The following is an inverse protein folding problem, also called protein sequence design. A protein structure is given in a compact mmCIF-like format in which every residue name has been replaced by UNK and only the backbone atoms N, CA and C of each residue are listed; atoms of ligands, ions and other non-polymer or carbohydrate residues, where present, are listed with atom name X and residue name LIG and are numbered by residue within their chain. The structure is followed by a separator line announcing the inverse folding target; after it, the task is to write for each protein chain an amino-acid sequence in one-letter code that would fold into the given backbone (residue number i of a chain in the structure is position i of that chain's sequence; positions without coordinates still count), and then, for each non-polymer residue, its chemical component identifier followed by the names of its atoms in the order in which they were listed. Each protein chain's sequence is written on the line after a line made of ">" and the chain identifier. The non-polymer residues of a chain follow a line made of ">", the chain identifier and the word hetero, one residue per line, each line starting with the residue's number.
data_IF_976347261397
#
_entry.id   IF_976347261397
#
_cell.length_a   1.000
_cell.length_b   1.000
_cell.length_c   1.000
_cell.angle_alpha   90.00
_cell.angle_beta   90.00
_cell.angle_gamma   90.00
#
_symmetry.space_group_name_H-M   'P 1'
#
loop_
_entity.id
_entity.type
_entity.pdbx_description
1 polymer ?
#
# COMPACT_ATOMS: atom_id res chain seq x y z
N UNK A 1 0.29 5.44 29.77
CA UNK A 1 1.56 5.69 28.56
C UNK A 1 3.06 5.28 28.63
N UNK A 2 3.24 4.10 27.71
CA UNK A 2 4.31 3.95 27.71
C UNK A 2 5.65 4.46 27.61
N UNK A 3 6.72 4.15 28.09
CA UNK A 3 8.20 5.30 28.20
C UNK A 3 7.89 5.72 26.53
N UNK A 4 8.31 4.24 25.79
CA UNK A 4 8.49 4.22 24.56
C UNK A 4 7.76 5.11 23.62
N UNK A 5 6.22 4.95 23.92
CA UNK A 5 5.13 5.71 23.14
C UNK A 5 5.51 7.10 23.56
N UNK A 6 5.63 7.49 24.77
CA UNK A 6 5.87 9.03 25.22
C UNK A 6 7.50 10.05 24.07
N UNK A 7 8.12 9.02 24.00
CA UNK A 7 8.82 9.50 23.33
C UNK A 7 8.70 9.82 21.67
N UNK A 8 8.24 8.83 20.84
CA UNK A 8 7.80 8.99 19.81
C UNK A 8 6.47 9.81 19.73
N UNK A 9 5.73 10.31 20.25
CA UNK A 9 4.58 11.15 20.22
C UNK A 9 5.34 12.97 20.45
N UNK A 10 6.19 12.71 21.51
CA UNK A 10 7.14 14.29 21.57
C UNK A 10 7.79 14.26 20.22
N UNK A 11 8.47 13.47 20.16
CA UNK A 11 9.29 13.31 18.41
C UNK A 11 8.16 13.84 17.47
N UNK A 12 6.80 13.31 17.03
CA UNK A 12 5.62 13.79 15.89
C UNK A 12 5.10 14.83 16.44
N UNK A 13 5.30 15.20 17.77
CA UNK A 13 4.51 16.75 18.06
C UNK A 13 5.77 17.72 17.09
N UNK A 14 6.84 17.32 17.41
CA UNK A 14 7.97 18.30 17.49
C UNK A 14 8.04 18.59 15.48
N UNK A 15 7.68 17.55 15.21
CA UNK A 15 7.59 17.17 13.88
C UNK A 15 6.65 18.22 12.97
N UNK A 16 5.00 18.03 13.83
CA UNK A 16 4.12 18.34 13.42
C UNK A 16 4.13 20.03 13.55
N UNK A 17 4.59 20.58 14.57
CA UNK A 17 4.87 21.65 14.42
C UNK A 17 5.77 22.62 13.71
N UNK A 18 6.75 21.69 13.19
CA UNK A 18 7.60 22.75 12.12
C UNK A 18 6.93 22.57 10.96
N UNK A 19 6.48 21.45 10.32
CA UNK A 19 5.54 21.18 8.96
C UNK A 19 4.14 22.00 8.81
N UNK A 20 4.23 22.41 10.14
CA UNK A 20 2.75 23.36 10.24
C UNK A 20 1.44 22.27 10.03
N UNK A 21 1.62 21.42 9.88
CA UNK A 21 0.94 20.37 10.23
C UNK A 21 0.16 19.93 11.79
N UNK A 22 0.65 20.50 12.74
CA UNK A 22 -0.10 20.37 14.22
C UNK A 22 -1.55 20.29 14.37
N UNK A 23 -2.49 19.01 14.73
CA UNK A 23 -3.50 19.15 14.98
C UNK A 23 -3.42 18.17 16.75
N UNK A 24 -4.42 18.56 17.73
CA UNK A 24 -4.02 18.52 18.87
C UNK A 24 -5.13 16.80 18.58
N UNK A 25 -5.82 16.70 17.78
CA UNK A 25 -7.09 15.76 17.60
C UNK A 25 -6.51 14.35 16.94
N UNK A 26 -5.38 14.70 15.87
CA UNK A 26 -4.25 13.81 15.20
C UNK A 26 -3.78 13.02 15.84
N UNK A 27 -2.79 13.95 17.27
CA UNK A 27 -1.81 13.60 18.30
C UNK A 27 -2.50 12.85 18.84
N UNK A 28 -3.71 13.03 19.04
CA UNK A 28 -4.61 12.23 20.58
C UNK A 28 -4.62 10.51 19.79
N UNK A 29 -5.66 10.50 18.61
CA UNK A 29 -5.40 9.41 17.92
C UNK A 29 -4.33 8.61 17.21
N UNK A 30 -3.34 8.90 16.87
CA UNK A 30 -2.44 8.58 17.54
C UNK A 30 -1.62 7.81 18.45
N UNK A 31 -2.04 8.79 19.85
CA UNK A 31 -1.68 8.87 21.04
C UNK A 31 -2.30 6.96 21.22
N UNK A 32 -3.75 6.83 21.19
CA UNK A 32 -4.87 6.42 21.44
C UNK A 32 -4.07 5.03 20.39
N UNK A 33 -4.08 5.01 19.25
CA UNK A 33 -3.46 3.61 18.22
C UNK A 33 -1.87 2.86 19.00
N UNK A 34 -0.70 4.04 19.77
CA UNK A 34 0.24 3.63 20.32
C UNK A 34 0.42 3.06 21.00
N UNK A 35 -0.76 3.38 21.79
CA UNK A 35 -0.79 3.14 23.64
C UNK A 35 -1.57 1.69 23.53
N UNK A 36 -2.63 1.60 23.03
CA UNK A 36 -3.64 0.73 23.07
C UNK A 36 -3.93 -0.01 21.72
N UNK A 37 -3.47 0.09 20.83
CA UNK A 37 -3.58 -1.31 19.66
C UNK A 37 -2.07 -1.11 19.27
N UNK A 38 -1.42 -0.75 18.61
CA UNK A 38 0.11 -0.85 17.94
C UNK A 38 0.82 -1.52 19.09
N UNK A 39 1.47 -0.76 20.17
CA UNK A 39 1.94 -0.90 21.25
C UNK A 39 2.09 -2.27 21.80
N UNK A 40 0.55 -2.81 22.19
CA UNK A 40 0.33 -4.38 22.83
C UNK A 40 1.04 -5.23 21.85
N UNK A 41 0.46 -4.82 20.63
CA UNK A 41 0.73 -6.04 19.93
C UNK A 41 2.25 -6.10 19.46
N UNK A 42 2.74 -5.00 19.35
CA UNK A 42 4.54 -4.98 19.02
C UNK A 42 5.31 -5.25 20.05
N UNK A 43 4.86 -5.50 21.53
CA UNK A 43 5.51 -5.45 22.75
C UNK A 43 6.24 -3.82 22.43
N UNK A 44 5.55 -2.71 22.40
CA UNK A 44 6.00 -1.06 22.13
C UNK A 44 7.04 -1.20 21.14
N UNK A 45 7.48 -2.12 19.90
CA UNK A 45 8.41 -1.87 19.49
C UNK A 45 8.10 -1.12 17.87
N UNK A 46 8.20 -0.07 17.51
CA UNK A 46 7.91 0.94 16.85
C UNK A 46 8.87 0.65 15.47
N UNK A 47 9.83 -0.30 15.53
CA UNK A 47 10.52 0.17 14.38
C UNK A 47 10.03 -0.31 13.18
N UNK A 48 10.37 0.38 11.94
CA UNK A 48 10.08 0.14 10.88
C UNK A 48 8.36 -0.04 10.68
N UNK A 49 7.25 0.74 12.01
CA UNK A 49 6.14 1.64 11.68
C UNK A 49 6.61 2.97 11.40
N UNK A 50 6.23 3.65 10.64
CA UNK A 50 6.22 4.94 10.20
C UNK A 50 4.72 5.88 9.87
N UNK A 51 4.68 6.86 10.28
CA UNK A 51 3.52 7.78 9.96
C UNK A 51 3.32 8.67 8.48
N UNK A 52 2.91 8.24 7.98
CA UNK A 52 2.46 8.72 6.93
C UNK A 52 1.03 9.93 6.89
N UNK A 53 1.96 11.16 7.20
CA UNK A 53 0.42 12.29 6.89
C UNK A 53 0.42 12.46 5.35
N UNK A 54 -0.77 11.26 4.63
CA UNK A 54 -0.98 11.94 3.27
C UNK A 54 -2.17 12.41 3.71
N UNK A 55 -2.56 13.85 3.46
CA UNK A 55 -3.58 14.42 3.24
C UNK A 55 -4.41 14.98 5.04
N UNK A 56 -4.67 16.42 5.14
CA UNK A 56 -5.84 17.39 4.98
C UNK A 56 -7.08 17.37 4.47
N UNK A 57 -8.04 16.77 5.41
CA UNK A 57 -9.19 17.19 3.67
C UNK A 57 -9.56 18.67 4.43
N UNK A 58 -9.60 19.05 3.08
CA UNK A 58 -10.29 20.49 3.27
C UNK A 58 -11.44 20.75 3.44
N UNK A 59 -12.25 19.22 3.56
CA UNK A 59 -13.87 19.48 3.17
C UNK A 59 -14.60 18.70 4.27
N UNK A 60 -13.93 17.54 4.82
CA UNK A 60 -13.90 16.53 5.47
C UNK A 60 -13.83 17.36 7.09
N UNK A 61 -12.97 18.45 7.02
CA UNK A 61 -12.58 19.11 7.69
C UNK A 61 -11.91 18.26 9.00
N UNK A 62 -11.66 16.99 8.76
CA UNK A 62 -10.97 15.98 9.42
C UNK A 62 -9.96 15.04 9.37
N UNK A 63 -9.01 15.10 9.88
CA UNK A 63 -7.48 14.01 10.06
C UNK A 63 -7.88 13.35 9.58
N UNK A 64 -7.00 12.23 8.44
CA UNK A 64 -6.35 10.97 8.96
C UNK A 64 -5.40 10.09 8.81
N UNK A 65 -5.26 9.90 9.02
CA UNK A 65 -3.68 9.61 9.98
C UNK A 65 -3.29 8.02 9.20
N UNK A 66 -2.06 7.94 8.80
CA UNK A 66 -1.58 6.75 7.79
C UNK A 66 -0.35 6.26 8.54
N UNK A 67 -0.25 4.85 9.01
CA UNK A 67 1.06 4.15 9.47
C UNK A 67 0.87 3.13 8.50
N UNK A 68 2.69 2.84 7.79
CA UNK A 68 3.04 1.96 7.14
C UNK A 68 3.85 1.24 7.93
N UNK A 69 4.15 0.14 7.45
CA UNK A 69 4.69 -1.27 8.11
C UNK A 69 5.33 -2.23 7.27
N UNK A 70 6.79 -2.44 7.09
CA UNK A 70 6.94 -2.58 5.80
C UNK A 70 9.08 -3.32 6.24
N UNK A 71 8.65 -4.25 6.96
CA UNK A 71 9.82 -4.95 7.53
C UNK A 71 9.77 -6.45 5.98
N UNK A 72 10.79 -6.33 5.65
CA UNK A 72 11.18 -7.40 4.85
C UNK A 72 9.73 -7.59 3.79
N UNK A 73 8.45 -9.21 4.63
CA UNK A 73 7.56 -9.64 3.67
C UNK A 73 6.58 -9.16 4.17
N UNK A 74 6.54 -8.37 5.20
CA UNK A 74 5.11 -7.62 5.30
C UNK A 74 4.91 -6.15 4.92
N UNK A 75 3.93 -5.90 4.19
CA UNK A 75 3.81 -4.46 3.83
C UNK A 75 2.11 -4.25 4.42
N UNK A 76 1.85 -4.02 5.35
CA UNK A 76 0.77 -3.45 5.89
C UNK A 76 0.77 -1.95 6.15
N UNK A 77 -0.60 -1.14 5.65
CA UNK A 77 -0.94 -0.01 5.68
C UNK A 77 -2.07 -0.38 6.51
N UNK A 78 -1.94 0.78 7.98
CA UNK A 78 -3.07 1.07 8.70
C UNK A 78 -3.63 2.57 8.70
N UNK A 79 -4.87 2.63 8.41
CA UNK A 79 -5.69 3.62 8.25
C UNK A 79 -6.57 4.35 9.14
N UNK A 80 -6.17 5.01 10.16
CA UNK A 80 -7.37 5.55 11.10
C UNK A 80 -8.27 7.02 10.80
N UNK A 81 -9.44 6.68 10.38
CA UNK A 81 -9.99 7.63 10.01
C UNK A 81 -10.89 7.98 11.01
N UNK A 82 -11.05 9.98 10.83
CA UNK A 82 -12.05 11.02 11.77
C UNK A 82 -13.41 10.40 12.16
N UNK A 83 -13.96 11.06 12.75
CA UNK A 83 -15.28 10.61 13.81
C UNK A 83 -16.87 10.71 12.46
N UNK A 84 -16.90 10.36 11.31
CA UNK A 84 -17.91 9.93 11.14
C UNK A 84 -17.79 8.85 9.62
N UNK A 85 -18.55 8.05 9.85
CA UNK A 85 -19.19 6.85 8.84
C UNK A 85 -19.22 7.11 7.35
N UNK A 86 -18.03 8.49 7.31
CA UNK A 86 -17.95 9.07 5.53
C UNK A 86 -16.37 8.52 5.26
N UNK A 87 -16.79 6.90 4.34
CA UNK A 87 -15.15 6.90 3.16
C UNK A 87 -14.81 8.37 2.72
N UNK A 88 -13.86 8.15 2.50
CA UNK A 88 -12.82 9.50 1.90
C UNK A 88 -13.29 9.43 0.46
N UNK A 89 -15.04 9.63 0.22
CA UNK A 89 -15.42 9.62 -1.52
C UNK A 89 -15.21 11.33 -1.72
N UNK A 90 -14.61 12.16 -1.59
CA UNK A 90 -13.79 13.05 -1.49
C UNK A 90 -12.67 14.19 -1.08
N UNK A 91 -12.25 13.56 -0.13
CA UNK A 91 -10.75 14.31 0.23
C UNK A 91 -9.35 13.77 -0.18
N UNK A 92 -9.13 12.80 -1.77
CA UNK A 92 -8.06 12.55 -2.40
C UNK A 92 -8.75 13.29 -3.60
N UNK A 93 -9.18 14.55 -3.74
CA UNK A 93 -9.60 14.69 -5.11
C UNK A 93 -10.66 14.58 -6.13
N UNK A 94 -10.37 13.51 -6.78
CA UNK A 94 -11.22 12.78 -7.53
C UNK A 94 -10.83 11.08 -6.66
N UNK A 95 -12.15 10.83 -5.93
CA UNK A 95 -12.29 9.39 -5.26
C UNK A 95 -11.50 8.41 -5.62
N UNK A 96 -12.17 8.37 -7.16
CA UNK A 96 -11.49 6.96 -8.27
C UNK A 96 -9.98 6.96 -8.09
N UNK A 97 -9.35 8.36 -7.82
CA UNK A 97 -7.72 7.88 -7.80
C UNK A 97 -7.55 7.27 -6.52
N UNK A 98 -8.40 7.72 -5.54
CA UNK A 98 -7.72 6.97 -3.95
C UNK A 98 -8.20 5.17 -4.02
N UNK A 99 -9.43 5.47 -4.33
CA UNK A 99 -9.78 3.62 -4.78
C UNK A 99 -8.57 2.84 -5.52
N UNK A 100 -8.61 3.69 -6.76
CA UNK A 100 -6.97 2.73 -7.56
C UNK A 100 -6.27 2.74 -6.93
N UNK A 101 -5.18 3.28 -6.07
CA UNK A 101 -4.02 3.80 -5.72
C UNK A 101 -4.69 2.50 -4.06
N UNK A 102 -5.78 2.24 -3.72
CA UNK A 102 -5.58 1.44 -2.82
C UNK A 102 -5.50 -0.09 -3.23
N UNK A 103 -6.34 -0.14 -4.28
CA UNK A 103 -6.23 -1.68 -4.98
C UNK A 103 -4.69 -1.48 -5.71
N UNK A 104 -4.12 -0.63 -6.30
CA UNK A 104 -2.79 -0.88 -6.85
C UNK A 104 -1.88 -1.21 -5.61
N UNK A 105 -2.26 -0.73 -3.91
CA UNK A 105 -1.49 -1.34 -3.11
C UNK A 105 -1.70 -2.59 -2.79
N UNK A 106 -2.99 -2.99 -2.60
CA UNK A 106 -3.08 -4.41 -2.26
C UNK A 106 -3.17 -5.20 -3.18
N UNK A 107 -2.97 -4.94 -5.22
CA UNK A 107 -2.08 -5.84 -6.18
C UNK A 107 -0.71 -6.15 -5.97
N UNK A 108 -0.13 -4.91 -5.03
CA UNK A 108 1.52 -4.97 -5.05
C UNK A 108 1.57 -6.19 -3.34
N UNK A 109 0.31 -6.75 -3.52
CA UNK A 109 0.65 -7.23 -1.82
C UNK A 109 0.71 -6.63 -0.50
N UNK A 110 0.24 -5.14 -0.46
CA UNK A 110 -0.12 -4.50 0.40
C UNK A 110 -1.11 -5.20 1.72
N UNK A 111 -1.27 -5.39 2.50
CA UNK A 111 -2.43 -5.54 3.62
C UNK A 111 -2.87 -4.55 3.90
N UNK A 112 -4.08 -4.06 3.73
CA UNK A 112 -4.78 -2.75 4.38
C UNK A 112 -5.98 -2.99 5.28
N UNK A 113 -5.68 -2.24 5.95
CA UNK A 113 -6.29 -2.20 7.67
C UNK A 113 -7.10 -0.62 7.58
N UNK A 114 -8.09 -0.32 8.17
CA UNK A 114 -8.73 0.45 8.25
C UNK A 114 -9.13 0.81 9.81
N UNK A 115 -9.47 1.65 10.86
CA UNK A 115 -10.02 2.12 12.15
C UNK A 115 -10.70 2.87 11.67
N UNK A 116 -11.75 3.13 12.53
CA UNK A 116 -12.27 4.06 13.17
C UNK A 116 -11.56 4.92 14.04
N UNK A 117 -11.73 5.91 14.33
CA UNK A 117 -11.38 6.43 15.99
C UNK A 117 -11.80 5.96 16.97
N UNK A 118 -13.14 5.43 16.73
CA UNK A 118 -14.21 5.05 17.39
C UNK A 118 -13.83 3.40 18.11
N UNK A 119 -13.68 3.00 17.16
CA UNK A 119 -12.69 1.81 17.09
C UNK A 119 -11.89 1.20 17.71
N UNK A 120 -10.98 2.48 17.72
CA UNK A 120 -9.26 2.43 18.48
C UNK A 120 -9.73 2.45 20.47
N UNK A 121 -10.66 3.85 20.71
CA UNK A 121 -11.29 4.44 21.73
C UNK A 121 -11.96 3.03 22.13
N UNK A 122 -13.06 2.75 21.35
CA UNK A 122 -13.78 1.66 22.53
C UNK A 122 -14.04 0.13 22.27
N UNK A 123 -13.10 -0.75 21.05
CA UNK A 123 -12.73 -1.40 20.92
C UNK A 123 -11.73 -1.81 20.42
N UNK A 124 -10.22 -1.42 20.99
CA UNK A 124 -9.08 -1.41 21.23
C UNK A 124 -8.50 -3.02 21.06
N UNK A 125 -8.97 -3.55 21.81
CA UNK A 125 -8.67 -5.26 21.89
C UNK A 125 -8.98 -5.87 20.38
N UNK A 126 -10.03 -5.61 19.58
CA UNK A 126 -10.39 -6.03 18.23
C UNK A 126 -9.58 -5.60 17.41
N UNK A 127 -8.90 -4.39 17.51
CA UNK A 127 -7.93 -4.05 16.46
C UNK A 127 -6.71 -4.50 16.66
N UNK A 128 -6.44 -4.35 17.84
CA UNK A 128 -5.35 -5.55 18.25
C UNK A 128 -5.24 -6.96 17.52
N UNK A 129 -6.29 -7.90 18.11
CA UNK A 129 -6.40 -8.62 17.17
C UNK A 129 -6.44 -8.71 15.50
N UNK A 130 -7.06 -7.83 14.59
CA UNK A 130 -6.81 -7.16 13.36
C UNK A 130 -5.15 -7.15 13.37
N UNK A 131 -4.88 -6.19 13.64
CA UNK A 131 -3.05 -6.70 13.80
C UNK A 131 -2.17 -7.61 13.69
N UNK A 132 -2.75 -8.38 14.71
CA UNK A 132 -2.17 -9.56 15.18
C UNK A 132 -2.22 -10.53 13.89
N UNK A 133 -3.31 -10.92 13.53
CA UNK A 133 -3.77 -11.29 12.23
C UNK A 133 -2.99 -11.07 11.00
N UNK A 134 -2.66 -9.91 10.93
CA UNK A 134 -2.24 -9.20 10.03
C UNK A 134 -0.30 -9.46 9.72
N UNK A 135 -0.05 -9.47 11.19
CA UNK A 135 1.64 -9.95 11.39
C UNK A 135 1.53 -11.06 11.43
N UNK A 136 0.71 -12.10 12.11
CA UNK A 136 1.06 -13.57 11.92
C UNK A 136 1.55 -14.35 10.91
N UNK A 137 3.14 -14.53 11.25
CA UNK A 137 3.95 -15.33 9.85
C UNK A 137 2.30 -16.37 9.30
N UNK A 138 2.51 -16.90 8.23
CA UNK A 138 1.07 -17.73 7.80
C UNK A 138 1.42 -19.16 8.00
N UNK A 139 0.73 -19.00 9.71
CA UNK A 139 1.16 -20.67 10.22
C UNK A 139 0.17 -21.12 10.94
N UNK A 140 -1.05 -20.33 10.17
CA UNK A 140 -2.65 -21.37 10.32
C UNK A 140 -2.88 -22.51 9.45
N UNK A 141 -3.02 -23.39 10.22
CA UNK A 141 -3.65 -24.90 9.62
C UNK A 141 -5.20 -24.56 9.26
N UNK A 142 -6.00 -25.42 8.57
CA UNK A 142 -6.74 -25.08 7.70
C UNK A 142 -8.31 -23.71 7.48
N UNK A 143 -7.85 -23.20 6.69
CA UNK A 143 -8.16 -22.76 5.35
C UNK A 143 -7.56 -23.43 4.24
N UNK A 144 -8.27 -23.48 3.28
CA UNK A 144 -7.29 -24.45 1.81
C UNK A 144 -6.40 -23.11 1.62
N UNK A 145 -4.93 -23.97 1.80
CA UNK A 145 -3.73 -23.09 1.72
C UNK A 145 -3.34 -22.61 0.59
N UNK A 146 -3.86 -20.91 0.37
CA UNK A 146 -3.05 -20.35 -0.40
C UNK A 146 -1.53 -20.41 0.06
N UNK A 147 -0.98 -20.58 0.71
CA UNK A 147 0.43 -21.42 1.26
C UNK A 147 0.75 -22.47 1.12
N UNK A 148 1.50 -22.29 -0.26
CA UNK A 148 3.14 -23.29 -0.44
C UNK A 148 2.84 -23.55 -1.75
N UNK A 149 3.40 -23.11 -2.49
CA UNK A 149 5.12 -23.03 -3.33
C UNK A 149 5.91 -21.96 -3.04
N UNK A 150 7.40 -21.94 -3.44
CA UNK A 150 8.09 -20.82 -3.30
C UNK A 150 7.01 -19.42 -3.67
N UNK A 151 7.52 -18.58 -3.27
CA UNK A 151 6.86 -17.64 -4.52
C UNK A 151 8.23 -17.74 -5.73
N UNK A 152 8.42 -18.71 -6.51
CA UNK A 152 9.18 -19.12 -7.43
C UNK A 152 8.77 -17.43 -8.36
N UNK A 153 9.96 -17.15 -8.47
CA UNK A 153 9.86 -15.76 -9.17
C UNK A 153 8.81 -15.62 -10.39
N UNK A 154 8.42 -16.70 -10.98
CA UNK A 154 7.54 -17.58 -11.82
C UNK A 154 5.69 -16.51 -11.44
N UNK A 155 5.31 -16.76 -10.15
CA UNK A 155 4.18 -16.09 -9.57
C UNK A 155 3.98 -14.76 -9.75
N UNK A 156 4.92 -13.63 -9.59
CA UNK A 156 4.74 -12.42 -9.97
C UNK A 156 4.92 -11.65 -10.71
N UNK A 157 5.67 -12.98 -11.53
CA UNK A 157 5.62 -12.75 -12.94
C UNK A 157 5.13 -13.16 -13.66
N UNK A 158 4.14 -14.11 -13.59
CA UNK A 158 2.52 -14.48 -14.28
C UNK A 158 1.81 -12.96 -14.03
N UNK A 159 1.57 -13.06 -13.02
CA UNK A 159 0.81 -11.86 -12.40
C UNK A 159 1.31 -10.11 -13.50
N UNK A 160 2.74 -10.01 -13.62
CA UNK A 160 3.45 -8.90 -14.48
C UNK A 160 2.69 -8.99 -15.80
N UNK A 161 3.00 -10.05 -16.10
CA UNK A 161 2.67 -11.06 -17.93
C UNK A 161 1.17 -10.57 -18.22
N UNK A 162 0.34 -10.94 -17.15
CA UNK A 162 -1.15 -10.99 -17.71
C UNK A 162 -1.15 -9.45 -18.09
N UNK A 163 -1.09 -8.23 -16.62
CA UNK A 163 -0.92 -7.14 -16.81
C UNK A 163 -0.97 -6.61 -18.26
N UNK A 164 0.61 -6.57 -18.78
CA UNK A 164 1.29 -6.33 -19.69
C UNK A 164 0.24 -6.49 -21.09
N UNK A 165 0.08 -8.05 -21.17
CA UNK A 165 -0.97 -9.08 -22.25
C UNK A 165 -2.30 -7.77 -22.21
N UNK A 166 -3.18 -7.78 -21.30
CA UNK A 166 -4.51 -6.87 -21.06
C UNK A 166 -3.64 -5.41 -21.30
N UNK A 167 -2.50 -4.60 -21.35
CA UNK A 167 -2.88 -3.58 -21.74
C UNK A 167 -2.26 -3.49 -23.30
N UNK A 168 -1.69 -4.71 -23.84
CA UNK A 168 -1.46 -4.63 -25.77
C UNK A 168 -2.64 -4.69 -25.82
N UNK A 169 -4.15 -5.87 -25.16
CA UNK A 169 -4.96 -5.87 -26.12
C UNK A 169 -5.65 -4.55 -26.02
N UNK A 170 -5.54 -3.55 -25.17
CA UNK A 170 -6.53 -2.51 -24.69
C UNK A 170 -5.90 -1.47 -25.95
N UNK A 171 -4.45 -1.64 -26.33
CA UNK A 171 -3.61 -0.57 -26.61
C UNK A 171 -3.60 -1.42 -28.44
N UNK A 172 -4.78 -1.87 -28.77
CA UNK A 172 -4.60 -2.58 -30.41
C UNK A 172 -3.14 -3.52 -30.46
N UNK A 173 -2.89 -4.04 -29.70
CA UNK A 173 -1.63 -5.43 -29.81
C UNK A 173 -0.76 -4.56 -29.16
N UNK A 174 -0.64 -3.15 -29.43
CA UNK A 174 0.81 -2.19 -28.80
C UNK A 174 1.24 -2.32 -27.71
N UNK A 175 2.20 -2.09 -26.99
CA UNK A 175 2.80 -1.73 -25.67
C UNK A 175 4.19 -1.36 -25.73
N UNK A 176 4.15 -0.23 -25.06
CA UNK A 176 5.88 0.50 -24.77
C UNK A 176 5.97 0.84 -23.17
N UNK A 177 7.58 0.32 -23.20
CA UNK A 177 7.94 0.52 -21.95
C UNK A 177 7.90 1.88 -21.22
N UNK A 178 7.55 3.27 -21.60
CA UNK A 178 7.06 4.11 -20.82
C UNK A 178 5.46 4.04 -20.60
N UNK A 179 5.03 3.59 -21.19
CA UNK A 179 3.05 3.35 -21.20
C UNK A 179 2.70 2.13 -20.13
N UNK A 180 4.20 0.94 -20.07
CA UNK A 180 3.81 0.12 -18.94
C UNK A 180 4.35 0.66 -17.75
N UNK A 181 5.36 1.51 -17.67
CA UNK A 181 5.74 2.11 -16.89
C UNK A 181 4.75 3.36 -15.89
N UNK A 182 4.10 4.00 -16.78
CA UNK A 182 3.39 4.63 -16.11
C UNK A 182 1.88 4.08 -15.58
N UNK A 183 1.95 2.73 -16.33
CA UNK A 183 0.43 2.54 -16.00
C UNK A 183 0.61 1.38 -14.55
N UNK A 184 1.99 0.78 -14.61
CA UNK A 184 2.24 -0.38 -13.40
C UNK A 184 2.93 0.20 -12.26
N UNK A 185 3.41 1.49 -12.65
CA UNK A 185 4.04 2.78 -11.60
C UNK A 185 5.64 2.08 -11.35
N UNK A 186 6.26 1.82 -12.40
CA UNK A 186 8.17 1.10 -11.94
C UNK A 186 8.74 2.10 -12.97
N UNK A 187 9.98 1.79 -13.04
CA UNK A 187 10.92 2.60 -13.54
C UNK A 187 10.52 1.95 -14.73
N UNK A 188 10.94 3.18 -16.00
CA UNK A 188 11.20 2.41 -17.06
C UNK A 188 12.13 1.53 -17.65
N UNK A 189 13.55 1.57 -16.85
CA UNK A 189 14.14 0.62 -16.70
C UNK A 189 13.56 -0.95 -16.48
N UNK A 190 12.67 -1.24 -15.36
CA UNK A 190 11.96 -1.95 -14.93
C UNK A 190 10.93 -2.71 -16.01
N UNK A 191 10.18 -1.95 -16.82
CA UNK A 191 9.24 -1.71 -17.70
C UNK A 191 10.20 -2.03 -18.99
N UNK A 192 11.04 -1.83 -19.80
CA UNK A 192 11.52 -2.15 -19.88
C UNK A 192 12.64 -3.64 -19.92
N UNK A 193 13.18 -3.98 -18.92
CA UNK A 193 12.80 -5.46 -18.90
C UNK A 193 12.22 -6.80 -18.81
N UNK A 194 10.58 -6.21 -17.99
CA UNK A 194 9.98 -6.96 -18.51
C UNK A 194 9.13 -7.31 -20.05
N UNK A 195 9.32 -5.98 -21.11
CA UNK A 195 8.81 -6.58 -22.23
C UNK A 195 10.11 -7.04 -22.69
N UNK A 196 11.46 -7.07 -22.30
CA UNK A 196 12.41 -7.94 -23.08
C UNK A 196 12.02 -9.09 -22.39
N UNK A 197 11.59 -9.28 -21.57
CA UNK A 197 11.63 -10.80 -21.31
C UNK A 197 10.43 -11.37 -21.40
N UNK A 198 9.36 -10.83 -21.85
CA UNK A 198 8.34 -11.01 -22.58
C UNK A 198 8.16 -11.38 -23.70
N UNK A 199 9.32 -10.63 -24.95
CA UNK A 199 9.57 -11.19 -26.12
C UNK A 199 10.35 -12.35 -26.16
N UNK A 200 11.22 -12.86 -25.19
CA UNK A 200 11.93 -13.64 -25.13
C UNK A 200 11.06 -14.84 -24.56
N UNK A 201 10.17 -14.85 -24.03
CA UNK A 201 9.48 -15.91 -23.58
C UNK A 201 8.14 -16.03 -25.14
N UNK A 202 8.11 -15.67 -26.19
CA UNK A 202 7.57 -15.41 -27.46
C UNK A 202 5.92 -14.47 -27.71
N UNK A 203 5.77 -14.44 -26.23
CA UNK A 203 4.03 -13.16 -26.20
C UNK A 203 4.48 -12.15 -26.38
N UNK A 204 5.55 -11.43 -26.73
CA UNK A 204 5.43 -10.42 -27.52
C UNK A 204 6.31 -10.22 -28.77
N UNK A 205 6.59 -9.31 -29.70
CA UNK A 205 7.16 -9.04 -30.84
C UNK A 205 8.10 -7.78 -30.61
N UNK A 206 9.14 -8.21 -30.62
CA UNK A 206 9.56 -6.43 -30.65
C UNK A 206 9.45 -5.91 -32.38
N UNK A 207 9.12 -4.93 -32.50
CA UNK A 207 8.75 -3.96 -33.52
C UNK A 207 9.70 -2.76 -33.97
N UNK A 208 10.89 -2.33 -33.27
CA UNK A 208 12.04 -1.95 -33.44
C UNK A 208 11.68 -0.50 -32.64
N UNK A 209 12.49 0.46 -32.41
CA UNK A 209 12.37 1.89 -31.51
C UNK A 209 13.58 2.23 -31.03
N UNK A 210 13.57 3.57 -30.57
CA UNK A 210 15.10 3.78 -29.92
C UNK A 210 15.10 3.31 -28.42
N UNK A 211 16.44 3.28 -27.72
CA UNK A 211 16.29 2.80 -26.23
C UNK A 211 15.17 3.17 -25.12
N UNK A 212 14.95 4.28 -25.80
CA UNK A 212 13.28 5.50 -24.68
C UNK A 212 11.92 5.04 -25.68
N UNK A 213 11.56 4.44 -26.50
CA UNK A 213 10.73 4.61 -27.68
C UNK A 213 10.31 2.96 -27.79
N UNK A 214 11.40 2.13 -27.32
CA UNK A 214 10.81 0.56 -27.90
C UNK A 214 9.50 0.42 -27.57
N UNK A 215 8.86 -0.40 -28.94
CA UNK A 215 7.38 -0.68 -29.24
C UNK A 215 7.68 -2.27 -29.30
N UNK A 216 6.30 -2.67 -28.49
CA UNK A 216 6.52 -4.25 -28.62
C UNK A 216 5.22 -4.29 -29.02
N UNK A 217 4.60 -5.80 -29.78
CA UNK A 217 3.34 -5.78 -30.59
C UNK A 217 3.16 -7.56 -29.62
N UNK A 218 1.91 -7.39 -29.36
CA UNK A 218 1.39 -8.93 -28.73
C UNK A 218 1.40 -9.85 -29.90
N UNK A 219 2.06 -11.00 -29.80
CA UNK A 219 2.30 -11.92 -30.89
C UNK A 219 0.62 -12.59 -31.05
N UNK A 220 -0.02 -12.75 -31.91
CA UNK A 220 -1.41 -13.26 -32.47
C UNK A 220 -1.04 -14.62 -31.51
N UNK A 221 -1.74 -15.74 -31.11
CA UNK A 221 -1.41 -16.70 -31.01
C UNK A 221 -2.09 -18.05 -32.19
#
# INVERSE_FOLDING_TARGET
>A
MHKKTKIILERRRLEMKRDGTYSNELLKCEELFFEHVWGPVSDFRFDKLYVNHLFWSEQMNEPITRFVYDPFDIKLLVEIIGHHDCFPYEAVGNPQDYWSSMNDLILQGWLVLRFSKHQIESQPLHCQNQIKLALQPAEIPSLPPFSHRETDIWDVWEIRKQLVIQMAKRHNGKVKAREVAAECNVSIRAAAAWLKRLAVEGLLSFAGGHPRGMVYFLKDG
#
